data_IF_166349878457
#
_entry.id   IF_166349878457
#
_cell.length_a   1.000
_cell.length_b   1.000
_cell.length_c   1.000
_cell.angle_alpha   90.00
_cell.angle_beta   90.00
_cell.angle_gamma   90.00
#
_symmetry.space_group_name_H-M   'P 1'
#
loop_
_entity.id
_entity.type
_entity.pdbx_description
1 polymer ?
#
# COMPACT_ATOMS: atom_id res chain seq x y z
N UNK A 1 13.86 -29.31 12.86
CA UNK A 1 12.88 -27.90 13.21
C UNK A 1 12.45 -27.73 12.04
N UNK A 2 11.31 -28.04 11.53
CA UNK A 2 10.66 -27.68 10.27
C UNK A 2 9.41 -26.59 10.48
N UNK A 3 10.10 -25.61 10.46
CA UNK A 3 9.57 -24.16 10.77
C UNK A 3 7.88 -24.28 9.49
N UNK A 4 6.77 -24.25 10.08
CA UNK A 4 5.60 -24.05 9.57
C UNK A 4 5.01 -22.77 8.45
N UNK A 5 5.81 -22.36 7.98
CA UNK A 5 6.62 -20.82 7.94
C UNK A 5 5.96 -21.37 6.75
N UNK A 6 4.30 -20.57 6.13
CA UNK A 6 3.78 -20.54 4.68
C UNK A 6 4.24 -19.58 3.79
N UNK A 7 4.96 -19.50 3.39
CA UNK A 7 5.87 -18.81 2.17
C UNK A 7 5.19 -18.69 0.93
N UNK A 8 4.70 -19.69 0.36
CA UNK A 8 4.25 -19.39 -0.68
C UNK A 8 2.63 -18.77 -1.13
N UNK A 9 2.51 -17.82 -0.31
CA UNK A 9 1.42 -16.62 -0.33
C UNK A 9 1.94 -15.42 -0.35
N UNK A 10 0.79 -14.38 -0.61
CA UNK A 10 1.21 -12.97 0.12
C UNK A 10 0.97 -13.40 1.54
N UNK A 11 1.66 -12.07 1.95
CA UNK A 11 1.52 -11.90 3.21
C UNK A 11 0.68 -10.92 4.18
N UNK A 12 -0.45 -12.09 4.73
CA UNK A 12 -1.49 -11.69 5.12
C UNK A 12 -1.44 -10.03 6.16
N UNK A 13 -2.19 -9.33 6.21
CA UNK A 13 -2.43 -8.25 7.07
C UNK A 13 -2.23 -8.22 8.59
N UNK A 14 -2.35 -9.45 9.32
CA UNK A 14 -1.67 -9.90 10.81
C UNK A 14 0.22 -9.97 11.14
N UNK A 15 0.08 -10.63 9.57
CA UNK A 15 1.11 -11.24 9.76
C UNK A 15 2.41 -9.48 8.94
N UNK A 16 1.67 -8.75 8.23
CA UNK A 16 2.40 -8.06 8.29
C UNK A 16 2.58 -6.36 9.65
N UNK A 17 1.47 -6.51 10.59
CA UNK A 17 1.55 -6.02 11.55
C UNK A 17 2.31 -6.87 12.70
N UNK A 18 2.62 -7.89 12.62
CA UNK A 18 3.32 -8.95 13.61
C UNK A 18 4.84 -8.39 12.76
N UNK A 19 5.19 -8.53 11.95
CA UNK A 19 6.33 -8.39 11.14
C UNK A 19 6.85 -6.63 11.56
N UNK A 20 6.06 -5.40 11.24
CA UNK A 20 5.89 -4.39 11.49
C UNK A 20 6.47 -4.38 12.97
N UNK A 21 6.11 -5.16 14.10
CA UNK A 21 5.95 -5.33 15.33
C UNK A 21 7.25 -5.68 16.19
N UNK A 22 7.97 -6.38 15.07
CA UNK A 22 8.96 -6.81 15.31
C UNK A 22 10.21 -6.69 15.04
N UNK A 23 10.17 -5.68 14.03
CA UNK A 23 11.23 -4.92 13.13
C UNK A 23 11.40 -3.71 13.95
N UNK A 24 10.65 -3.03 14.60
CA UNK A 24 10.07 -2.06 15.46
C UNK A 24 11.18 -2.01 16.80
N UNK A 25 10.33 -3.01 17.36
CA UNK A 25 11.25 -3.97 18.16
C UNK A 25 12.98 -3.47 18.14
N UNK A 26 13.59 -4.48 17.36
CA UNK A 26 14.84 -4.58 16.98
C UNK A 26 15.16 -3.00 16.53
N UNK A 27 14.78 -2.67 15.63
CA UNK A 27 15.05 -1.38 15.39
C UNK A 27 15.42 -0.32 16.64
N UNK A 28 14.63 0.11 17.76
CA UNK A 28 15.07 0.81 18.50
C UNK A 28 15.92 0.16 19.38
N UNK A 29 16.12 -1.01 19.75
CA UNK A 29 17.40 -1.68 20.86
C UNK A 29 18.74 -1.93 19.74
N UNK A 30 18.54 -1.44 18.26
CA UNK A 30 20.37 -1.42 17.24
C UNK A 30 20.62 -0.37 17.88
N UNK A 31 22.20 -0.18 17.52
CA UNK A 31 22.92 0.58 17.57
C UNK A 31 22.98 1.57 16.78
N UNK A 32 21.79 1.98 15.32
CA UNK A 32 21.73 2.61 15.10
C UNK A 32 22.73 2.42 14.24
N UNK A 33 23.68 1.45 13.75
CA UNK A 33 24.28 1.24 12.91
C UNK A 33 23.27 0.78 11.65
N UNK A 34 24.24 0.61 10.21
CA UNK A 34 23.29 0.42 8.71
C UNK A 34 21.99 -0.76 9.16
N UNK A 35 22.49 -1.59 10.00
CA UNK A 35 21.38 -2.83 9.60
C UNK A 35 20.06 -2.07 10.49
N UNK A 36 20.24 -1.13 11.57
CA UNK A 36 19.11 -0.15 12.41
C UNK A 36 18.53 0.82 11.80
N UNK A 37 19.02 1.18 10.66
CA UNK A 37 18.51 2.30 9.62
C UNK A 37 17.85 1.21 8.63
N UNK A 38 18.15 0.42 8.20
CA UNK A 38 17.61 -0.75 6.94
C UNK A 38 16.64 -1.10 7.71
N UNK A 39 16.38 -1.60 8.92
CA UNK A 39 14.82 -1.79 9.68
C UNK A 39 13.84 -0.69 9.98
N UNK A 40 14.43 0.54 10.09
CA UNK A 40 13.46 1.41 10.64
C UNK A 40 12.60 2.06 9.03
N UNK A 41 13.85 1.77 7.86
CA UNK A 41 13.28 2.08 6.86
C UNK A 41 12.34 1.19 6.31
N UNK A 42 12.64 -0.40 6.33
CA UNK A 42 11.40 -1.75 6.18
C UNK A 42 10.10 -1.43 7.36
N UNK A 43 9.84 -0.51 8.41
CA UNK A 43 8.87 -0.74 9.14
C UNK A 43 8.19 0.53 8.62
N UNK A 44 8.73 1.37 7.61
CA UNK A 44 8.07 2.75 7.15
C UNK A 44 7.53 2.08 5.91
N UNK A 45 8.08 1.01 4.89
CA UNK A 45 7.62 0.19 3.62
C UNK A 45 6.29 -0.23 4.04
N UNK A 46 5.98 -0.88 5.30
CA UNK A 46 5.11 -1.73 5.57
C UNK A 46 3.95 -0.92 6.48
N UNK A 47 4.35 0.07 7.13
CA UNK A 47 3.11 1.49 7.08
C UNK A 47 2.98 1.52 6.16
N UNK A 48 3.40 1.83 5.22
CA UNK A 48 2.38 2.42 3.57
C UNK A 48 1.65 1.35 2.89
N UNK A 49 2.47 -0.16 3.09
CA UNK A 49 1.83 -1.66 2.70
C UNK A 49 0.24 -1.43 3.30
N UNK A 50 0.47 -1.44 4.88
CA UNK A 50 -0.85 -1.71 5.76
C UNK A 50 -1.72 -0.07 5.25
N UNK A 51 -1.34 1.09 5.33
CA UNK A 51 -2.55 2.14 5.04
C UNK A 51 -2.85 1.88 3.65
N UNK A 52 -1.98 1.85 2.50
CA UNK A 52 -2.70 1.33 0.88
C UNK A 52 -3.92 0.02 0.93
N UNK A 53 -3.48 -1.11 1.92
CA UNK A 53 -4.18 -2.61 1.93
C UNK A 53 -5.62 -2.18 2.86
N UNK A 54 -5.74 -1.01 3.54
CA UNK A 54 -6.75 -0.43 4.62
C UNK A 54 -7.38 0.44 3.32
N UNK A 55 -6.66 1.16 2.64
CA UNK A 55 -7.91 2.13 1.82
C UNK A 55 -9.00 2.09 1.56
N UNK A 56 -10.04 2.75 1.57
CA UNK A 56 -11.55 3.07 1.41
C UNK A 56 -11.40 2.83 0.26
N UNK A 57 -12.37 2.57 -0.93
CA UNK A 57 -12.18 2.97 -1.62
C UNK A 57 -12.90 4.62 -2.62
N UNK A 58 -12.53 5.46 -3.17
CA UNK A 58 -12.48 6.49 -3.41
C UNK A 58 -13.62 6.32 -4.61
N UNK A 59 -13.99 5.81 -5.34
CA UNK A 59 -15.21 6.02 -5.94
C UNK A 59 -15.42 5.00 -6.62
N UNK A 60 -16.75 4.19 -7.13
CA UNK A 60 -17.22 3.16 -7.96
C UNK A 60 -17.20 3.22 -9.22
N UNK A 61 -17.02 2.06 -9.83
CA UNK A 61 -17.49 2.06 -11.33
C UNK A 61 -18.71 1.60 -11.22
N UNK A 62 -20.04 1.59 -11.28
CA UNK A 62 -21.23 1.35 -11.38
C UNK A 62 -22.00 1.08 -12.81
N UNK A 63 -21.37 1.12 -14.11
CA UNK A 63 -21.80 0.75 -15.15
C UNK A 63 -20.62 0.81 -16.44
N UNK A 64 -20.78 -0.13 -17.36
CA UNK A 64 -19.93 -0.35 -18.71
C UNK A 64 -20.32 -1.09 -19.53
N UNK A 65 -20.45 -0.62 -20.68
CA UNK A 65 -21.14 -0.89 -21.63
C UNK A 65 -19.58 -0.87 -23.07
N UNK A 66 -19.89 -2.11 -23.78
CA UNK A 66 -19.30 -1.86 -25.47
C UNK A 66 -19.58 -2.77 -25.94
N UNK A 67 -20.49 -2.99 -27.33
CA UNK A 67 -20.23 -2.89 -28.26
C UNK A 67 -20.70 -2.40 -29.48
N UNK A 68 -19.42 -2.31 -30.40
CA UNK A 68 -19.48 -1.02 -31.11
C UNK A 68 -18.47 0.38 -31.13
N UNK A 69 -18.54 0.93 -29.93
CA UNK A 69 -18.07 2.24 -28.73
C UNK A 69 -18.42 3.23 -29.16
N UNK A 70 -18.96 4.02 -28.08
CA UNK A 70 -19.03 4.96 -27.41
C UNK A 70 -18.68 4.61 -26.07
N UNK A 71 -17.77 5.38 -25.32
CA UNK A 71 -17.43 4.59 -23.33
C UNK A 71 -18.01 5.65 -23.00
N UNK A 72 -19.31 4.80 -22.41
CA UNK A 72 -19.87 5.51 -20.66
C UNK A 72 -19.42 4.54 -20.00
N UNK A 73 -18.53 5.18 -18.70
CA UNK A 73 -18.49 4.77 -17.78
C UNK A 73 -18.85 6.03 -16.75
N UNK A 74 -19.81 5.60 -15.74
CA UNK A 74 -20.27 5.62 -14.44
C UNK A 74 -19.62 5.61 -13.64
N UNK A 75 -18.76 7.10 -13.08
CA UNK A 75 -17.94 7.03 -11.76
C UNK A 75 -18.92 8.05 -10.88
N UNK A 76 -18.70 6.86 -9.86
CA UNK A 76 -19.62 7.62 -8.70
C UNK A 76 -18.45 7.42 -7.09
N UNK A 77 -18.41 8.90 -6.89
CA UNK A 77 -17.24 9.32 -5.78
C UNK A 77 -18.23 9.23 -4.62
N UNK A 78 -17.43 8.26 -3.63
CA UNK A 78 -17.45 7.77 -2.35
C UNK A 78 -17.34 9.30 -1.46
N UNK A 79 -16.19 10.08 -1.60
CA UNK A 79 -15.68 11.19 -1.16
C UNK A 79 -15.61 12.86 -1.98
N UNK A 80 -15.84 13.28 -1.19
CA UNK A 80 -16.10 14.68 -1.81
C UNK A 80 -14.75 15.53 -1.73
N UNK A 81 -13.27 15.24 -1.15
CA UNK A 81 -12.32 15.89 -1.34
C UNK A 81 -11.28 15.45 -1.60
N UNK A 82 -11.78 14.86 -2.96
CA UNK A 82 -10.76 14.55 -4.15
C UNK A 82 -10.21 15.79 -4.90
N UNK A 83 -9.18 16.00 -5.40
CA UNK A 83 -8.52 16.95 -6.20
C UNK A 83 -9.23 16.57 -7.52
N UNK A 84 -9.13 17.23 -8.77
CA UNK A 84 -8.92 16.73 -10.19
C UNK A 84 -8.11 16.76 -10.60
N UNK A 85 -8.26 15.53 -10.93
CA UNK A 85 -6.76 14.66 -11.92
C UNK A 85 -6.86 13.55 -12.20
N UNK A 86 -6.16 13.02 -13.41
CA UNK A 86 -6.16 11.53 -13.73
C UNK A 86 -6.38 10.10 -12.57
N UNK A 87 -6.74 9.62 -12.79
CA UNK A 87 -6.86 8.40 -11.83
C UNK A 87 -5.85 7.56 -12.34
N UNK A 88 -5.07 6.71 -11.42
CA UNK A 88 -4.17 5.58 -11.44
C UNK A 88 -4.39 4.42 -10.57
N UNK A 89 -4.02 3.09 -11.62
CA UNK A 89 -4.76 1.91 -10.60
C UNK A 89 -3.76 1.42 -9.72
N UNK A 90 -2.59 2.62 -9.96
CA UNK A 90 -1.10 2.13 -9.11
C UNK A 90 -0.73 3.58 -8.37
N UNK A 91 -0.31 3.95 -7.57
CA UNK A 91 0.23 5.82 -7.07
C UNK A 91 1.12 5.58 -8.20
N UNK A 92 1.57 6.71 -8.59
CA UNK A 92 2.54 7.28 -9.70
C UNK A 92 3.72 7.31 -8.72
N UNK A 93 4.36 7.12 -9.45
CA UNK A 93 6.30 7.28 -8.93
C UNK A 93 6.45 8.63 -8.17
N UNK A 94 6.75 8.63 -7.27
CA UNK A 94 6.68 10.36 -6.43
C UNK A 94 7.43 11.19 -7.15
N UNK A 95 6.60 12.10 -8.07
CA UNK A 95 7.08 13.29 -9.11
C UNK A 95 8.74 13.53 -8.49
N UNK A 96 9.93 13.52 -8.40
CA UNK A 96 11.10 13.71 -7.99
C UNK A 96 11.30 15.07 -8.16
N UNK A 97 10.98 15.83 -7.23
CA UNK A 97 10.90 17.53 -6.75
C UNK A 97 12.06 17.80 -6.43
N UNK A 98 13.08 17.38 -7.08
CA UNK A 98 14.72 17.80 -6.51
C UNK A 98 14.31 19.60 -6.40
N UNK A 99 14.04 20.16 -5.49
CA UNK A 99 14.76 21.71 -5.04
C UNK A 99 14.61 21.27 -4.05
#
# INVERSE_FOLDING_TARGET
MTTNHPAHGPVSLDRLHHIREILSKTAAQSDGGNLGYAMADAVKVIDEVLASRNAEPVADVVAWYKEGEERTCDIRWRRFDVAPGPLYAVPPKPASNHL
#
